data_IF_357270599963
#
_entry.id   IF_357270599963
#
_cell.length_a   1.000
_cell.length_b   1.000
_cell.length_c   1.000
_cell.angle_alpha   90.00
_cell.angle_beta   90.00
_cell.angle_gamma   90.00
#
_symmetry.space_group_name_H-M   'P 1'
#
loop_
_entity.id
_entity.type
_entity.pdbx_description
1 polymer ?
#
# COMPACT_ATOMS: atom_id res chain seq x y z
N UNK A 1 -25.21 -10.89 -14.60
CA UNK A 1 -23.74 -10.08 -13.68
C UNK A 1 -23.36 -8.89 -14.59
N UNK A 2 -24.28 -7.94 -14.50
CA UNK A 2 -23.29 -6.96 -15.05
C UNK A 2 -21.82 -6.19 -14.46
N UNK A 3 -21.01 -6.19 -15.16
CA UNK A 3 -19.76 -5.31 -14.83
C UNK A 3 -20.01 -3.79 -15.00
N UNK A 4 -20.38 -3.15 -13.78
CA UNK A 4 -20.58 -1.96 -13.64
C UNK A 4 -19.23 -1.02 -14.04
N UNK A 5 -18.95 -0.82 -15.84
CA UNK A 5 -18.08 -0.13 -16.26
C UNK A 5 -18.00 1.35 -15.31
N UNK A 6 -17.19 1.47 -15.21
CA UNK A 6 -16.73 2.85 -14.25
C UNK A 6 -16.64 3.47 -15.59
N UNK A 7 -17.48 4.64 -15.32
CA UNK A 7 -17.39 6.06 -16.53
C UNK A 7 -16.46 7.10 -16.33
N UNK A 8 -14.55 6.74 -16.24
CA UNK A 8 -14.19 7.69 -15.98
C UNK A 8 -13.71 8.68 -17.05
N UNK A 9 -14.68 10.19 -16.78
CA UNK A 9 -14.16 11.00 -17.65
C UNK A 9 -12.88 11.56 -17.71
N UNK A 10 -13.11 12.30 -19.12
CA UNK A 10 -11.11 12.56 -19.19
C UNK A 10 -10.87 13.61 -18.37
N UNK A 11 -11.80 14.88 -17.67
CA UNK A 11 -11.24 15.45 -16.88
C UNK A 11 -11.36 15.17 -15.65
N UNK A 12 -11.73 13.45 -15.26
CA UNK A 12 -11.18 13.62 -13.87
C UNK A 12 -10.21 13.50 -13.07
N UNK A 13 -10.28 14.30 -12.23
CA UNK A 13 -8.73 14.85 -11.64
C UNK A 13 -9.32 14.16 -10.21
N UNK A 14 -8.22 13.06 -9.76
CA UNK A 14 -7.97 12.15 -8.47
C UNK A 14 -7.93 13.12 -7.20
N UNK A 15 -9.19 12.76 -6.44
CA UNK A 15 -9.70 13.31 -5.58
C UNK A 15 -8.46 13.56 -4.52
N UNK A 16 -8.17 14.50 -4.19
CA UNK A 16 -6.41 14.72 -3.32
C UNK A 16 -7.16 14.24 -2.01
N UNK A 17 -7.68 13.68 -1.04
CA UNK A 17 -8.02 13.00 0.08
C UNK A 17 -7.44 11.58 -0.70
N UNK A 18 -6.36 11.46 -0.87
CA UNK A 18 -5.76 10.05 -0.90
C UNK A 18 -5.86 9.61 0.96
N UNK A 19 -6.05 8.20 0.85
CA UNK A 19 -5.65 7.80 2.14
C UNK A 19 -4.08 7.20 2.64
N UNK A 20 -2.73 7.31 3.06
CA UNK A 20 -1.71 7.01 3.63
C UNK A 20 -2.02 5.21 3.72
N UNK A 21 -1.68 4.43 2.92
CA UNK A 21 -1.96 2.76 4.03
C UNK A 21 -0.62 2.36 4.34
N UNK A 22 0.18 2.07 3.48
CA UNK A 22 1.40 1.67 3.99
C UNK A 22 2.74 2.92 4.57
N UNK A 23 3.44 3.05 5.53
CA UNK A 23 4.88 3.14 5.21
C UNK A 23 3.81 5.19 6.40
N UNK A 24 4.25 6.37 5.73
CA UNK A 24 4.16 7.27 5.52
C UNK A 24 4.50 8.26 7.44
N UNK A 25 5.57 7.48 7.85
CA UNK A 25 6.43 8.24 9.30
C UNK A 25 7.76 7.95 8.94
N UNK A 26 8.19 8.32 8.03
CA UNK A 26 9.76 8.85 7.63
C UNK A 26 10.23 7.65 7.06
N UNK A 27 11.66 7.76 7.16
CA UNK A 27 12.54 5.95 7.10
C UNK A 27 12.75 5.23 8.78
N UNK A 28 12.50 3.74 8.32
CA UNK A 28 12.91 3.51 9.55
C UNK A 28 12.00 1.97 9.52
N UNK A 29 12.42 1.21 10.60
CA UNK A 29 12.29 -0.11 10.88
C UNK A 29 11.26 -0.14 11.51
N UNK A 30 10.34 0.57 11.98
CA UNK A 30 8.99 0.40 12.48
C UNK A 30 7.93 -0.39 11.60
N UNK A 31 7.08 -0.68 12.43
CA UNK A 31 5.96 -1.35 11.34
C UNK A 31 4.91 -0.31 10.76
N UNK A 32 5.07 0.49 10.85
CA UNK A 32 4.19 1.92 10.11
C UNK A 32 5.52 2.75 9.19
N UNK A 33 6.63 2.31 9.11
CA UNK A 33 7.94 2.88 8.51
C UNK A 33 8.23 1.45 7.42
N UNK A 34 8.88 2.56 6.37
CA UNK A 34 9.63 1.97 5.42
C UNK A 34 10.89 2.14 4.99
N UNK A 35 11.65 1.30 4.32
CA UNK A 35 13.29 1.99 4.58
C UNK A 35 13.77 1.41 2.64
N UNK A 36 14.05 2.27 1.63
CA UNK A 36 14.58 1.93 0.41
C UNK A 36 13.60 1.05 -0.19
N UNK A 37 12.52 0.82 0.11
CA UNK A 37 11.53 0.08 -0.55
C UNK A 37 11.49 0.11 -2.57
N UNK A 38 11.66 -1.02 -2.71
CA UNK A 38 11.62 -1.25 -4.62
C UNK A 38 10.84 -2.09 -5.14
N UNK A 39 9.63 -2.40 -4.64
CA UNK A 39 8.71 -2.96 -5.18
C UNK A 39 7.13 -3.06 -4.81
N UNK A 40 5.67 -3.02 -4.58
CA UNK A 40 4.58 -3.33 -4.78
C UNK A 40 3.88 -3.61 -5.05
N UNK A 41 3.03 -4.93 -4.90
CA UNK A 41 1.94 -5.50 -5.37
C UNK A 41 0.56 -5.39 -4.60
N UNK A 42 -0.56 -5.78 -5.40
CA UNK A 42 -1.97 -5.37 -4.67
C UNK A 42 -2.91 -6.14 -5.05
N UNK A 43 -3.10 -7.29 -4.33
CA UNK A 43 -4.15 -8.37 -4.42
C UNK A 43 -5.44 -8.10 -4.70
N UNK A 44 -6.24 -9.06 -5.00
CA UNK A 44 -7.90 -8.64 -4.78
C UNK A 44 -8.80 -8.73 -3.73
N UNK A 45 -7.85 -8.89 -2.68
CA UNK A 45 -8.25 -8.80 -1.33
C UNK A 45 -8.16 -7.06 -0.93
N UNK A 46 -7.27 -6.38 -2.16
CA UNK A 46 -7.00 -5.64 -2.25
C UNK A 46 -5.63 -5.02 -0.38
N UNK A 47 -4.69 -6.50 -0.69
CA UNK A 47 -3.90 -6.69 0.51
C UNK A 47 -2.89 -5.45 -0.14
N UNK A 48 -1.87 -5.03 0.12
CA UNK A 48 -0.33 -4.03 0.04
C UNK A 48 0.24 -4.79 0.63
N UNK A 49 1.00 -5.54 -0.35
CA UNK A 49 2.67 -6.12 -0.01
C UNK A 49 3.76 -5.09 -0.74
N UNK A 50 4.40 -5.33 0.25
CA UNK A 50 5.68 -4.21 0.19
C UNK A 50 7.17 -4.94 0.34
N UNK A 51 8.04 -5.20 -1.24
CA UNK A 51 9.57 -5.37 -0.53
C UNK A 51 10.39 -3.84 0.17
N UNK A 52 10.21 -4.04 1.11
CA UNK A 52 11.12 -2.69 2.33
C UNK A 52 12.98 -3.35 2.31
N UNK A 53 13.11 -3.08 0.76
CA UNK A 53 14.55 -3.82 0.51
C UNK A 53 15.88 -3.45 1.70
N UNK A 54 15.62 -2.19 2.13
CA UNK A 54 16.90 -1.85 3.19
C UNK A 54 16.88 -2.19 4.80
N UNK A 55 15.44 -2.86 5.12
CA UNK A 55 15.01 -3.64 6.06
C UNK A 55 15.01 -4.74 5.86
N UNK A 56 15.49 -5.37 4.42
CA UNK A 56 15.63 -6.80 4.33
C UNK A 56 14.13 -7.40 4.85
N UNK A 57 13.37 -6.82 4.77
CA UNK A 57 11.60 -7.67 4.81
C UNK A 57 10.62 -7.66 3.70
N UNK A 58 9.76 -8.34 4.26
CA UNK A 58 8.60 -8.13 3.05
C UNK A 58 7.58 -7.93 4.06
N UNK A 59 6.53 -6.37 3.84
CA UNK A 59 5.36 -6.10 4.72
C UNK A 59 4.32 -5.93 4.00
N UNK A 60 3.33 -6.01 5.11
CA UNK A 60 1.89 -6.74 4.28
C UNK A 60 1.25 -5.17 4.85
N UNK A 61 0.01 -4.89 4.07
CA UNK A 61 -1.04 -4.32 4.89
C UNK A 61 -2.75 -4.59 4.31
N UNK A 62 -3.31 -5.40 4.91
CA UNK A 62 -4.58 -5.62 4.53
C UNK A 62 -5.25 -4.58 4.41
N UNK A 63 -6.93 -4.76 3.79
CA UNK A 63 -7.30 -4.23 3.37
C UNK A 63 -8.29 -3.10 4.42
N UNK A 64 -8.16 -1.78 4.94
CA UNK A 64 -8.61 -1.29 5.94
C UNK A 64 -7.22 -1.06 6.79
N UNK A 65 -6.02 -1.55 7.21
CA UNK A 65 -5.44 -1.21 7.85
C UNK A 65 -4.36 -0.07 7.33
N UNK A 66 -4.37 1.04 8.02
CA UNK A 66 -4.03 2.32 8.07
C UNK A 66 -3.03 3.16 8.99
N UNK A 67 -2.67 1.88 9.96
CA UNK A 67 -2.12 2.36 11.18
C UNK A 67 -0.22 1.87 11.27
N UNK A 68 -0.12 0.27 11.07
CA UNK A 68 0.64 -0.34 11.21
C UNK A 68 0.85 -1.57 10.18
N UNK A 69 2.18 -2.04 9.29
CA UNK A 69 1.77 -3.46 8.90
C UNK A 69 2.04 -4.74 9.90
N UNK A 70 2.54 -5.35 8.96
CA UNK A 70 2.63 -6.73 9.35
C UNK A 70 4.03 -7.10 8.46
N UNK A 71 4.86 -7.71 9.33
CA UNK A 71 6.08 -8.41 8.73
C UNK A 71 5.65 -10.15 7.73
N UNK A 72 5.37 -10.00 6.64
CA UNK A 72 5.33 -11.89 5.90
C UNK A 72 6.69 -12.38 5.74
N UNK A 73 7.54 -11.89 5.71
CA UNK A 73 8.91 -12.55 4.95
C UNK A 73 9.86 -11.79 5.10
N UNK A 74 10.92 -12.34 5.48
CA UNK A 74 12.30 -11.53 5.88
C UNK A 74 13.12 -12.92 6.78
#
# INVERSE_FOLDING_TARGET
MFSLLVNIPANAKWSQNGLTVAGGHGRGDATNQLNGHRGLFVDDDQTVVIADHENHRVMQWKNGDTTNGQVVAG
#
